data_IF_502118394485
#
_entry.id   IF_502118394485
#
_cell.length_a   1.000
_cell.length_b   1.000
_cell.length_c   1.000
_cell.angle_alpha   90.00
_cell.angle_beta   90.00
_cell.angle_gamma   90.00
#
_symmetry.space_group_name_H-M   'P 1'
#
loop_
_entity.id
_entity.type
_entity.pdbx_description
1 polymer ?
#
# COMPACT_ATOMS: atom_id res chain seq x y z
N UNK A 1 -14.37 20.27 -7.03
CA UNK A 1 -14.51 19.95 -5.36
C UNK A 1 -15.01 18.40 -5.64
N UNK A 2 -14.01 17.69 -4.63
CA UNK A 2 -14.70 15.89 -4.51
C UNK A 2 -16.16 16.52 -3.22
N UNK A 3 -16.99 15.51 -3.47
CA UNK A 3 -17.93 16.02 -2.67
C UNK A 3 -17.79 14.79 -1.66
N UNK A 4 -18.52 14.68 -0.54
CA UNK A 4 -18.12 13.78 0.48
C UNK A 4 -18.52 12.40 0.16
N UNK A 5 -19.59 12.01 -0.63
CA UNK A 5 -19.53 10.59 -1.83
C UNK A 5 -18.23 10.37 -2.48
N UNK A 6 -17.71 11.18 -2.94
CA UNK A 6 -16.38 11.02 -3.88
C UNK A 6 -15.13 10.63 -2.37
N UNK A 7 -15.05 11.20 -1.57
CA UNK A 7 -14.15 10.73 -0.45
C UNK A 7 -14.15 9.77 0.11
N UNK A 8 -15.97 9.61 0.43
CA UNK A 8 -16.61 7.79 1.09
C UNK A 8 -15.81 6.56 0.61
N UNK A 9 -15.90 6.62 -1.18
CA UNK A 9 -15.16 5.61 -2.41
C UNK A 9 -14.17 5.99 -2.26
N UNK A 10 -13.20 6.80 -2.02
CA UNK A 10 -12.19 7.24 -1.97
C UNK A 10 -11.09 6.30 -0.71
N UNK A 11 -12.07 6.22 0.30
CA UNK A 11 -11.10 5.76 1.71
C UNK A 11 -11.76 4.58 1.73
N UNK A 12 -13.13 4.22 0.82
CA UNK A 12 -13.64 2.59 1.17
C UNK A 12 -13.15 1.77 -0.02
N UNK A 13 -12.72 2.41 -0.85
CA UNK A 13 -12.48 1.60 -2.44
C UNK A 13 -13.27 0.92 -2.53
N UNK A 14 -14.94 1.28 -2.47
CA UNK A 14 -15.55 0.60 -2.76
C UNK A 14 -16.32 -0.42 -2.40
N UNK A 15 -15.93 -0.78 -1.24
CA UNK A 15 -15.48 -2.16 -0.97
C UNK A 15 -16.61 -2.18 0.69
N UNK A 16 -17.69 -2.88 0.07
CA UNK A 16 -18.85 -2.96 0.97
C UNK A 16 -18.48 -3.35 3.02
N UNK A 17 -17.19 -4.29 2.80
CA UNK A 17 -17.15 -4.55 4.38
C UNK A 17 -16.00 -3.11 4.94
N UNK A 18 -15.59 -2.33 3.68
CA UNK A 18 -15.06 -0.95 4.48
C UNK A 18 -15.85 -0.21 4.74
N UNK A 19 -17.17 -0.36 3.73
CA UNK A 19 -18.40 0.84 4.54
C UNK A 19 -19.05 0.52 5.35
N UNK A 20 -19.09 -0.85 5.90
CA UNK A 20 -20.01 -1.12 6.78
C UNK A 20 -18.79 -0.81 8.22
N UNK A 21 -17.80 -0.94 7.96
CA UNK A 21 -16.73 -0.24 9.16
C UNK A 21 -16.64 1.12 9.70
N UNK A 22 -17.04 1.82 7.97
CA UNK A 22 -17.38 3.57 8.36
C UNK A 22 -18.27 3.76 8.74
N UNK A 23 -19.52 3.08 8.52
CA UNK A 23 -20.92 3.44 9.48
C UNK A 23 -20.97 2.67 10.55
N UNK A 24 -20.12 2.18 11.26
CA UNK A 24 -20.10 1.76 12.37
C UNK A 24 -19.36 2.18 13.01
N UNK A 25 -18.37 3.30 12.61
CA UNK A 25 -17.24 4.09 13.07
C UNK A 25 -18.18 5.42 13.31
N UNK A 26 -18.84 6.05 12.66
CA UNK A 26 -19.61 7.04 12.59
C UNK A 26 -21.07 7.09 13.42
N UNK A 27 -21.42 5.67 14.11
CA UNK A 27 -22.48 5.54 14.87
C UNK A 27 -21.96 5.75 16.45
N UNK A 28 -20.31 5.44 16.78
CA UNK A 28 -19.94 5.48 17.84
C UNK A 28 -19.34 6.63 18.06
N UNK A 29 -18.73 7.48 16.92
CA UNK A 29 -18.62 8.96 16.76
C UNK A 29 -18.72 9.93 17.49
N UNK A 30 -19.12 10.51 18.56
CA UNK A 30 -19.66 11.79 18.82
C UNK A 30 -19.78 13.52 18.13
N UNK A 31 -20.87 13.62 17.98
CA UNK A 31 -22.03 13.18 18.32
C UNK A 31 -22.48 12.34 17.32
N UNK A 32 -23.76 11.35 18.20
CA UNK A 32 -23.88 9.89 17.20
C UNK A 32 -24.80 9.84 15.74
N UNK A 33 -24.68 10.96 15.22
CA UNK A 33 -24.84 11.34 13.87
C UNK A 33 -24.19 12.93 13.51
N UNK A 34 -22.71 12.60 12.60
CA UNK A 34 -22.46 13.98 12.58
C UNK A 34 -22.80 14.34 11.08
N UNK A 35 -23.17 15.49 11.53
CA UNK A 35 -23.91 16.93 10.35
C UNK A 35 -22.27 16.92 9.84
N UNK A 36 -22.40 16.34 8.34
CA UNK A 36 -21.27 16.66 7.11
C UNK A 36 -21.52 18.33 6.75
N UNK A 37 -20.96 19.29 7.62
CA UNK A 37 -21.49 20.82 6.62
C UNK A 37 -21.06 20.95 5.41
N UNK A 38 -19.04 20.32 5.24
CA UNK A 38 -18.73 20.20 4.38
C UNK A 38 -17.66 18.97 4.08
N UNK A 39 -17.18 19.19 3.10
CA UNK A 39 -15.98 18.12 2.71
C UNK A 39 -14.98 17.94 3.68
N UNK A 40 -14.12 18.96 4.46
CA UNK A 40 -13.10 19.35 4.81
C UNK A 40 -13.36 18.55 6.45
N UNK A 41 -14.65 18.66 6.79
CA UNK A 41 -15.37 18.50 8.25
C UNK A 41 -15.41 16.74 8.05
N UNK A 42 -15.91 16.21 6.93
CA UNK A 42 -15.71 14.85 6.53
C UNK A 42 -14.55 14.12 6.48
N UNK A 43 -13.43 14.99 5.93
CA UNK A 43 -11.61 14.42 5.99
C UNK A 43 -11.00 14.50 7.23
N UNK A 44 -11.11 15.52 7.93
CA UNK A 44 -11.21 15.65 9.07
C UNK A 44 -11.77 13.99 10.56
N UNK A 45 -12.58 13.73 10.35
CA UNK A 45 -13.34 12.76 11.00
C UNK A 45 -12.81 11.44 10.83
N UNK A 46 -12.73 11.69 9.39
CA UNK A 46 -11.87 10.33 8.72
C UNK A 46 -10.77 9.51 8.71
N UNK A 47 -10.24 11.28 9.15
CA UNK A 47 -8.95 10.68 9.28
C UNK A 47 -8.21 9.59 10.23
N UNK A 48 -8.98 10.08 11.94
CA UNK A 48 -9.14 9.14 12.63
C UNK A 48 -10.02 7.98 12.56
N UNK A 49 -11.02 7.46 11.78
CA UNK A 49 -11.03 6.38 11.37
C UNK A 49 -10.18 5.47 10.53
N UNK A 50 -9.22 6.61 9.78
CA UNK A 50 -8.33 6.24 8.73
C UNK A 50 -6.94 5.34 9.50
N UNK A 51 -6.55 6.18 10.87
CA UNK A 51 -5.40 6.16 11.60
C UNK A 51 -5.68 4.50 12.42
N UNK A 52 -7.00 4.29 12.97
CA UNK A 52 -7.22 3.31 13.44
C UNK A 52 -7.81 2.25 12.86
N UNK A 53 -8.07 2.00 11.83
CA UNK A 53 -8.05 1.47 10.59
C UNK A 53 -6.67 0.40 9.88
N UNK A 54 -6.09 1.42 9.95
CA UNK A 54 -4.47 1.40 9.49
C UNK A 54 -3.57 0.51 10.76
N UNK A 55 -4.23 0.72 11.79
CA UNK A 55 -3.44 -0.03 13.28
C UNK A 55 -4.10 -1.65 13.06
N UNK A 56 -5.52 -0.88 12.81
CA UNK A 56 -6.04 -2.63 13.00
C UNK A 56 -5.40 -3.48 12.31
N UNK A 57 -5.72 -3.37 10.66
CA UNK A 57 -5.20 -4.21 9.79
C UNK A 57 -3.64 -4.91 10.23
N UNK A 58 -3.05 -3.84 10.30
CA UNK A 58 -1.46 -3.66 10.27
C UNK A 58 -1.15 -4.50 11.60
N UNK A 59 -1.96 -4.86 12.56
CA UNK A 59 -1.87 -5.82 14.02
C UNK A 59 -2.73 -7.18 13.15
N UNK A 60 -2.77 -6.90 12.18
CA UNK A 60 -3.87 -8.20 11.96
C UNK A 60 -2.92 -8.95 10.70
N UNK A 61 -2.27 -8.10 10.27
CA UNK A 61 -0.85 -8.44 9.72
C UNK A 61 0.30 -9.47 10.06
N UNK A 62 0.75 -8.29 10.86
CA UNK A 62 1.60 -8.94 11.94
C UNK A 62 1.43 -10.46 12.68
N UNK A 63 0.13 -10.14 13.25
CA UNK A 63 -0.32 -11.84 13.95
C UNK A 63 0.02 -12.52 12.80
N UNK A 64 -0.63 -12.54 11.54
CA UNK A 64 -0.70 -13.32 10.02
C UNK A 64 1.01 -14.07 10.35
N UNK A 65 1.66 -12.86 10.39
CA UNK A 65 3.50 -13.13 9.92
C UNK A 65 4.31 -13.98 11.17
N UNK A 66 3.61 -13.56 12.29
CA UNK A 66 4.46 -13.80 13.75
C UNK A 66 3.95 -15.50 13.99
N UNK A 67 2.45 -16.02 12.99
CA UNK A 67 2.33 -17.44 13.13
C UNK A 67 3.19 -18.38 11.79
N UNK A 68 3.49 -17.55 11.13
CA UNK A 68 4.62 -17.99 9.49
C UNK A 68 5.62 -19.05 10.27
N UNK A 69 5.65 -19.89 9.70
CA UNK A 69 7.47 -20.43 9.72
C UNK A 69 8.47 -19.90 8.46
N UNK A 70 9.61 -19.96 9.27
CA UNK A 70 10.93 -19.28 8.84
C UNK A 70 10.66 -18.97 7.11
N UNK A 71 10.79 -19.99 6.70
CA UNK A 71 10.83 -20.25 4.96
C UNK A 71 9.82 -19.46 4.32
N UNK A 72 8.32 -19.30 4.81
CA UNK A 72 7.02 -18.49 4.03
C UNK A 72 6.95 -16.98 5.06
N UNK A 73 7.63 -17.05 5.60
CA UNK A 73 8.16 -15.52 6.20
C UNK A 73 8.81 -14.35 5.09
N UNK A 74 10.01 -15.64 5.00
CA UNK A 74 10.60 -14.70 3.25
C UNK A 74 9.84 -14.49 2.24
N UNK A 75 9.03 -16.08 1.94
CA UNK A 75 8.08 -15.89 1.04
C UNK A 75 7.08 -14.62 1.09
N UNK A 76 6.53 -14.51 1.66
CA UNK A 76 5.78 -13.36 2.68
C UNK A 76 6.18 -12.06 2.36
N UNK A 77 7.73 -11.52 2.69
CA UNK A 77 8.04 -10.50 2.62
C UNK A 77 8.19 -10.31 0.81
N UNK A 78 8.74 -11.68 0.10
CA UNK A 78 8.62 -10.86 -1.32
C UNK A 78 7.47 -10.66 -1.80
N UNK A 79 6.30 -11.56 -1.28
CA UNK A 79 5.33 -11.01 -1.98
C UNK A 79 5.10 -9.83 -1.53
N UNK A 80 4.79 -9.26 -0.35
CA UNK A 80 4.67 -7.90 -0.04
C UNK A 80 5.72 -6.39 -0.84
N UNK A 81 6.60 -7.19 -1.14
CA UNK A 81 7.88 -6.06 -1.61
C UNK A 81 7.43 -5.97 -3.36
N UNK A 82 6.99 -7.30 -3.95
CA UNK A 82 6.42 -7.09 -5.34
C UNK A 82 4.99 -6.56 -5.35
N UNK A 83 3.99 -6.92 -4.80
CA UNK A 83 3.24 -6.08 -4.58
C UNK A 83 3.58 -4.40 -4.56
N UNK A 84 4.48 -3.62 -3.90
CA UNK A 84 4.95 -2.54 -4.35
C UNK A 84 5.88 -2.37 -5.49
N UNK A 85 6.75 -2.99 -5.76
CA UNK A 85 7.97 -2.91 -6.91
C UNK A 85 7.52 -4.13 -8.16
N UNK A 86 6.89 -3.30 -8.98
CA UNK A 86 6.71 -3.66 -10.42
C UNK A 86 7.55 -4.66 -10.88
N UNK A 87 8.83 -4.97 -10.98
CA UNK A 87 9.63 -5.70 -11.09
C UNK A 87 9.54 -7.73 -11.14
N UNK A 88 8.52 -7.28 -10.39
CA UNK A 88 8.67 -9.25 -9.75
C UNK A 88 7.40 -9.44 -9.92
N UNK A 89 7.05 -10.31 -11.12
CA UNK A 89 5.94 -10.89 -11.54
C UNK A 89 5.34 -12.16 -11.06
N UNK A 90 6.40 -12.59 -10.22
CA UNK A 90 5.92 -14.21 -10.16
C UNK A 90 6.06 -14.60 -8.49
N UNK A 91 5.50 -13.76 -7.78
CA UNK A 91 5.46 -13.93 -6.33
C UNK A 91 3.74 -14.00 -5.91
N UNK A 92 3.13 -14.83 -5.04
CA UNK A 92 2.10 -14.84 -4.53
C UNK A 92 2.12 -15.20 -3.06
N UNK A 93 0.85 -14.31 -3.02
CA UNK A 93 0.22 -14.69 -1.44
C UNK A 93 -0.62 -15.80 -1.68
N UNK A 94 -0.02 -16.73 0.10
CA UNK A 94 -1.06 -18.31 0.12
C UNK A 94 -2.59 -17.68 0.76
N UNK A 95 -3.28 -18.58 0.33
CA UNK A 95 -4.60 -18.44 0.08
C UNK A 95 -5.20 -17.71 1.78
N UNK A 96 -4.65 -18.69 2.87
CA UNK A 96 -4.78 -17.72 4.13
C UNK A 96 -4.65 -16.77 4.43
N UNK A 97 -3.44 -16.27 3.79
CA UNK A 97 -3.12 -14.14 3.69
C UNK A 97 -3.83 -13.78 2.75
N UNK A 98 -5.16 -13.78 1.95
CA UNK A 98 -6.12 -13.18 1.32
C UNK A 98 -6.96 -13.28 2.35
N UNK A 99 -7.51 -14.27 2.65
CA UNK A 99 -8.52 -14.88 3.74
C UNK A 99 -8.61 -13.71 4.46
N UNK A 100 -7.64 -12.86 5.29
CA UNK A 100 -7.65 -12.30 5.95
C UNK A 100 -8.75 -10.70 5.32
N UNK A 101 -8.53 -10.58 4.01
CA UNK A 101 -9.06 -9.64 3.36
C UNK A 101 -8.23 -8.35 3.24
N UNK A 102 -7.03 -8.64 3.47
CA UNK A 102 -6.23 -7.23 3.09
C UNK A 102 -5.90 -6.68 1.80
N UNK A 103 -5.32 -7.92 0.96
CA UNK A 103 -5.06 -7.91 -0.49
C UNK A 103 -6.47 -8.62 -1.42
N UNK A 104 -7.10 -7.95 -2.43
CA UNK A 104 -7.54 -8.90 -3.81
C UNK A 104 -6.58 -9.40 -4.57
N UNK A 105 -7.22 -10.56 -5.27
CA UNK A 105 -6.58 -10.86 -6.82
C UNK A 105 -7.31 -10.74 -7.36
N UNK A 106 -6.70 -10.83 -8.80
CA UNK A 106 -7.34 -10.73 -10.05
C UNK A 106 -5.98 -11.29 -11.37
N UNK A 107 -7.16 -11.17 -12.10
CA UNK A 107 -6.29 -11.57 -13.32
C UNK A 107 -6.61 -10.81 -14.60
N UNK A 108 -5.63 -10.07 -15.22
CA UNK A 108 -5.06 -8.94 -16.30
C UNK A 108 -5.84 -9.77 -17.57
N UNK A 109 -6.21 -9.10 -18.27
CA UNK A 109 -6.50 -9.75 -19.79
C UNK A 109 -5.81 -10.56 -20.75
N UNK A 110 -3.83 -10.30 -19.92
CA UNK A 110 -3.04 -11.38 -20.34
C UNK A 110 -2.91 -12.68 -19.59
N UNK A 111 -3.92 -12.78 -18.62
CA UNK A 111 -4.22 -13.69 -17.66
C UNK A 111 -2.73 -13.52 -16.12
N UNK A 112 -1.95 -12.44 -16.34
CA UNK A 112 -1.09 -12.33 -15.36
C UNK A 112 -2.26 -12.04 -13.86
N UNK A 113 -1.57 -12.85 -12.80
CA UNK A 113 -2.38 -12.63 -11.68
C UNK A 113 -1.06 -11.11 -11.31
N UNK A 114 -2.21 -10.63 -10.57
CA UNK A 114 -1.86 -9.47 -10.07
C UNK A 114 -2.89 -9.59 -8.58
N UNK A 115 -1.82 -8.61 -7.49
CA UNK A 115 -2.32 -8.38 -5.94
C UNK A 115 -2.42 -7.17 -5.90
N UNK A 116 -3.51 -6.89 -4.86
CA UNK A 116 -3.59 -5.37 -4.56
C UNK A 116 -3.73 -5.23 -3.53
N UNK A 117 -3.86 -4.29 -2.69
CA UNK A 117 -4.32 -3.64 -1.73
C UNK A 117 -5.75 -3.73 -1.63
N UNK A 118 -6.87 -3.78 -0.85
CA UNK A 118 -7.89 -3.96 -0.76
C UNK A 118 -8.47 -2.67 -1.07
N UNK A 119 -8.23 -2.02 0.25
CA UNK A 119 -8.57 -0.27 0.25
C UNK A 119 -6.99 1.05 0.32
N UNK A 120 -7.23 1.89 0.42
CA UNK A 120 -6.34 2.54 1.13
C UNK A 120 -5.65 2.72 2.37
N UNK A 121 -6.52 2.08 3.54
CA UNK A 121 -6.35 1.41 4.93
C UNK A 121 -5.63 0.04 5.08
N UNK A 122 -5.39 -0.38 3.77
CA UNK A 122 -4.55 -1.68 3.59
C UNK A 122 -3.84 -1.73 3.47
N UNK A 123 -3.55 -0.27 2.18
CA UNK A 123 -2.11 -0.45 1.27
C UNK A 123 -1.15 0.38 2.66
N UNK A 124 -1.39 1.49 3.36
CA UNK A 124 -0.85 1.82 4.53
C UNK A 124 -0.02 0.75 5.29
N UNK A 125 -1.16 0.21 6.06
CA UNK A 125 -0.59 -1.23 7.15
C UNK A 125 0.06 -1.94 6.19
N UNK A 126 -0.04 -2.75 4.93
CA UNK A 126 0.71 -3.31 4.64
C UNK A 126 2.27 -2.62 4.37
N UNK A 127 1.85 -1.57 3.59
CA UNK A 127 3.47 -0.48 3.81
C UNK A 127 4.60 -0.86 4.92
N UNK A 128 3.56 -0.06 5.94
CA UNK A 128 4.24 -0.35 7.23
C UNK A 128 4.53 -1.50 7.52
N UNK A 129 3.82 -2.77 7.57
CA UNK A 129 4.09 -3.88 7.63
C UNK A 129 5.72 -4.12 7.02
N UNK A 130 5.98 -4.21 5.69
CA UNK A 130 7.07 -3.76 4.98
C UNK A 130 8.18 -3.40 4.85
N UNK A 131 7.62 -2.06 6.11
CA UNK A 131 8.83 -1.23 6.81
C UNK A 131 9.21 -1.77 7.82
N UNK A 132 9.09 -2.90 8.76
CA UNK A 132 9.65 -3.61 10.01
C UNK A 132 10.34 -4.44 9.65
N UNK A 133 10.48 -4.80 8.00
CA UNK A 133 11.19 -5.80 7.72
C UNK A 133 12.80 -4.98 7.60
N UNK A 134 13.73 -5.68 8.22
CA UNK A 134 15.65 -5.28 8.04
C UNK A 134 15.90 -5.74 6.59
N UNK A 135 16.09 -5.36 5.71
CA UNK A 135 17.10 -5.39 4.84
C UNK A 135 17.48 -7.31 4.35
N UNK A 136 17.04 -8.11 3.52
CA UNK A 136 17.55 -9.07 3.58
C UNK A 136 18.98 -9.33 3.94
N UNK A 137 19.66 -10.49 4.85
CA UNK A 137 21.25 -10.24 4.79
C UNK A 137 21.86 -10.38 3.40
N UNK A 138 21.20 -11.75 2.78
CA UNK A 138 21.43 -11.48 0.89
C UNK A 138 21.83 -10.46 0.36
N UNK A 139 20.93 -9.90 0.48
CA UNK A 139 21.40 -8.22 -0.28
C UNK A 139 22.29 -7.33 0.68
N UNK A 140 22.29 -6.93 1.85
CA UNK A 140 23.13 -6.46 2.21
C UNK A 140 24.76 -6.90 2.46
N UNK A 141 24.38 -8.21 2.27
CA UNK A 141 26.09 -8.80 2.08
C UNK A 141 26.47 -8.22 0.47
N UNK A 142 25.46 -8.23 -1.12
CA UNK A 142 25.80 -7.88 -1.93
C UNK A 142 26.00 -6.43 -2.24
N UNK A 143 24.85 -5.50 -1.29
CA UNK A 143 25.56 -4.07 -1.15
C UNK A 143 26.95 -3.82 -0.84
N UNK A 144 27.18 -4.52 0.24
CA UNK A 144 28.74 -4.07 0.76
C UNK A 144 29.89 -4.67 0.00
N UNK A 145 29.81 -5.78 -1.29
CA UNK A 145 30.51 -5.81 -2.79
C UNK A 145 30.42 -4.90 -3.71
N UNK A 146 29.21 -4.37 -3.37
CA UNK A 146 28.94 -3.54 -4.63
C UNK A 146 28.09 -4.40 -6.04
N UNK A 147 27.76 -5.69 -5.92
CA UNK A 147 27.29 -6.51 -6.73
C UNK A 147 25.73 -6.76 -6.67
N UNK A 148 25.14 -5.76 -6.62
CA UNK A 148 23.33 -6.46 -6.65
C UNK A 148 23.19 -6.42 -8.30
N UNK A 149 22.08 -7.02 -8.25
CA UNK A 149 21.25 -7.77 -9.11
C UNK A 149 19.86 -7.02 -9.36
N UNK A 150 19.32 -6.38 -10.51
CA UNK A 150 18.63 -5.35 -10.80
C UNK A 150 17.23 -5.61 -9.57
N UNK A 151 16.69 -6.67 -9.27
CA UNK A 151 15.98 -7.00 -8.26
C UNK A 151 15.96 -6.46 -6.85
N UNK A 152 17.31 -6.62 -6.29
CA UNK A 152 18.14 -6.65 -5.27
C UNK A 152 18.49 -5.11 -4.71
N UNK A 153 18.96 -4.54 -6.40
CA UNK A 153 19.01 -2.79 -6.34
C UNK A 153 17.61 -2.25 -6.17
N UNK A 154 16.50 -2.51 -6.81
CA UNK A 154 15.37 -2.17 -6.41
C UNK A 154 14.71 -2.24 -5.16
N UNK A 155 14.66 -3.56 -4.57
CA UNK A 155 14.85 -3.42 -3.42
C UNK A 155 15.10 -2.86 -2.18
N UNK A 156 16.10 -3.02 -2.18
CA UNK A 156 17.72 -2.11 -1.65
C UNK A 156 16.83 -0.48 -1.23
N UNK A 157 16.80 -0.01 -2.86
CA UNK A 157 16.69 1.45 -3.16
C UNK A 157 15.03 1.58 -2.42
N UNK A 158 14.14 0.92 -2.59
CA UNK A 158 12.65 1.21 -2.00
C UNK A 158 12.96 1.04 -0.73
N UNK A 159 13.59 -0.28 0.05
CA UNK A 159 13.61 -0.18 1.25
C UNK A 159 14.22 1.02 1.68
N UNK A 160 15.47 1.49 1.17
CA UNK A 160 16.33 3.34 1.98
C UNK A 160 15.32 4.06 1.32
N UNK A 161 14.82 4.39 0.25
CA UNK A 161 14.20 5.26 0.52
C UNK A 161 12.39 5.53 1.42
N UNK A 162 11.80 3.95 1.75
CA UNK A 162 10.80 4.18 2.79
C UNK A 162 11.41 3.95 4.34
N UNK A 163 11.90 3.59 4.38
CA UNK A 163 12.41 2.96 6.03
C UNK A 163 12.65 3.87 6.79
N UNK A 164 13.18 5.29 5.92
CA UNK A 164 13.45 6.30 7.00
C UNK A 164 12.76 7.37 6.82
N UNK A 165 11.42 7.23 7.65
CA UNK A 165 10.75 8.23 8.24
C UNK A 165 11.60 9.36 8.18
N UNK A 166 11.39 10.54 7.91
CA UNK A 166 11.74 11.91 7.88
C UNK A 166 13.47 12.35 7.24
N UNK A 167 14.17 11.16 6.96
CA UNK A 167 15.21 11.56 5.62
C UNK A 167 15.16 12.72 4.61
N UNK A 168 15.14 13.48 5.04
CA UNK A 168 15.88 14.93 4.38
C UNK A 168 16.55 13.76 3.18
N UNK A 169 16.37 13.36 1.97
CA UNK A 169 17.11 13.06 0.90
C UNK A 169 17.70 14.22 0.36
N UNK A 170 18.99 14.94 0.92
CA UNK A 170 19.77 15.65 -0.22
C UNK A 170 20.63 15.12 -1.47
N UNK A 171 20.01 15.47 -1.88
CA UNK A 171 20.45 15.47 -3.27
C UNK A 171 21.49 16.41 -3.97
N UNK A 172 22.87 16.09 -3.39
CA UNK A 172 24.16 17.03 -3.94
C UNK A 172 23.54 17.18 -5.82
N UNK A 173 23.47 18.77 -6.45
CA UNK A 173 23.26 19.11 -7.56
C UNK A 173 23.95 19.66 -7.94
N UNK A 174 24.36 20.02 -9.31
CA UNK A 174 25.97 20.56 -10.08
C UNK A 174 24.99 21.57 -10.65
N UNK A 175 25.21 22.64 -10.73
CA UNK A 175 25.06 23.74 -12.27
C UNK A 175 25.28 22.90 -13.41
N UNK A 176 24.50 23.45 -15.11
CA UNK A 176 25.64 23.10 -16.08
C UNK A 176 26.90 22.79 -16.72
N UNK A 177 27.39 23.98 -15.69
CA UNK A 177 28.73 24.08 -15.92
C UNK A 177 29.76 23.36 -14.73
N UNK A 178 29.29 22.43 -14.00
CA UNK A 178 29.55 21.15 -12.70
C UNK A 178 29.93 22.02 -11.57
N UNK A 179 29.24 23.20 -11.17
CA UNK A 179 29.75 23.98 -9.84
C UNK A 179 28.54 23.73 -8.82
N UNK A 180 28.89 23.10 -7.81
CA UNK A 180 28.05 22.44 -6.41
C UNK A 180 26.90 23.87 -6.12
N UNK A 181 25.94 23.61 -6.52
CA UNK A 181 24.75 24.42 -5.73
C UNK A 181 24.14 23.78 -4.61
N UNK A 182 23.51 24.81 -4.18
CA UNK A 182 22.74 24.53 -2.55
C UNK A 182 21.83 22.81 -2.79
N UNK A 183 22.17 21.74 -2.11
CA UNK A 183 21.64 20.86 -1.93
C UNK A 183 20.16 20.70 -2.37
N UNK A 184 19.44 20.06 -3.18
CA UNK A 184 18.01 19.69 -3.38
C UNK A 184 17.59 18.77 -2.02
N UNK A 185 16.68 19.40 -1.09
CA UNK A 185 16.08 18.70 0.14
C UNK A 185 14.77 18.06 -0.58
N UNK A 186 14.54 17.08 -0.43
CA UNK A 186 13.02 15.74 -1.22
C UNK A 186 13.13 15.09 0.23
N UNK A 187 11.93 15.62 0.31
CA UNK A 187 10.93 14.62 1.42
C UNK A 187 9.70 14.02 1.02
N UNK A 188 9.82 13.04 1.48
CA UNK A 188 8.85 11.82 1.11
C UNK A 188 7.04 11.97 2.13
N UNK A 189 5.88 12.44 1.61
CA UNK A 189 5.21 12.80 2.82
C UNK A 189 4.52 10.90 2.62
N UNK A 190 3.70 10.82 1.06
CA UNK A 190 2.38 9.49 1.42
C UNK A 190 3.11 8.70 -0.13
N UNK A 191 2.98 7.87 -0.03
CA UNK A 191 3.47 6.70 -1.28
C UNK A 191 1.95 6.39 -2.16
N UNK A 192 1.68 6.70 -3.15
CA UNK A 192 0.49 6.15 -4.27
C UNK A 192 1.13 4.97 -4.61
N UNK A 193 0.28 3.72 -4.86
CA UNK A 193 0.65 3.11 -6.01
C UNK A 193 0.02 3.62 -7.31
N UNK A 194 0.79 3.43 -8.36
CA UNK A 194 0.73 3.85 -9.66
C UNK A 194 -0.18 2.86 -10.62
N UNK A 195 -1.23 2.84 -10.26
CA UNK A 195 -2.46 1.69 -10.86
C UNK A 195 -1.53 1.76 -12.53
N UNK A 196 -1.36 0.66 -13.02
CA UNK A 196 -0.96 0.13 -14.23
C UNK A 196 -1.96 0.08 -15.41
N UNK A 197 -1.45 1.15 -16.75
CA UNK A 197 -2.93 1.28 -17.44
C UNK A 197 -4.28 0.74 -17.49
N UNK A 198 -3.95 -1.44 -17.84
CA UNK A 198 -4.95 -1.66 -17.40
C UNK A 198 -5.66 -1.85 -16.38
N UNK A 199 -5.75 -1.18 -15.28
CA UNK A 199 -6.25 -0.74 -13.90
C UNK A 199 -7.40 0.73 -13.87
N UNK A 200 -7.56 1.41 -15.19
CA UNK A 200 -8.56 2.41 -15.44
C UNK A 200 -9.38 1.17 -16.39
N UNK A 201 -10.23 1.05 -15.72
CA UNK A 201 -11.76 0.65 -16.83
C UNK A 201 -11.77 1.68 -17.58
N UNK A 202 -11.52 2.55 -17.87
CA UNK A 202 -11.49 3.86 -18.78
C UNK A 202 -12.34 5.16 -17.73
N UNK A 203 -11.84 6.23 -18.49
CA UNK A 203 -12.94 7.67 -18.03
C UNK A 203 -14.22 7.45 -17.14
N UNK A 204 -14.30 7.14 -15.76
CA UNK A 204 -15.67 6.73 -15.35
C UNK A 204 -15.93 5.21 -14.73
N UNK A 205 -15.00 4.55 -14.74
CA UNK A 205 -15.29 2.86 -14.30
C UNK A 205 -14.99 2.84 -12.66
N UNK A 206 -15.41 3.47 -11.97
CA UNK A 206 -14.67 3.32 -10.34
C UNK A 206 -15.50 1.83 -10.44
N UNK A 207 -15.82 1.11 -11.10
CA UNK A 207 -17.15 -0.27 -10.80
C UNK A 207 -16.54 -1.64 -10.48
N UNK A 208 -16.26 -1.77 -9.14
CA UNK A 208 -17.00 -2.83 -8.83
C UNK A 208 -16.04 -4.44 -8.60
N UNK A 209 -15.89 -5.66 -7.79
CA UNK A 209 -15.78 -6.45 -7.94
C UNK A 209 -16.22 -7.69 -8.88
N UNK A 210 -16.11 -8.09 -9.76
CA UNK A 210 -16.60 -9.19 -10.46
C UNK A 210 -16.60 -10.36 -9.94
N UNK A 211 -17.45 -10.96 -9.20
CA UNK A 211 -17.80 -12.46 -8.91
C UNK A 211 -18.29 -13.06 -9.82
N UNK A 212 -17.36 -13.89 -10.64
CA UNK A 212 -17.71 -14.87 -11.28
C UNK A 212 -18.42 -16.11 -10.40
N UNK A 213 -20.10 -15.91 -10.67
CA UNK A 213 -20.38 -17.21 -10.97
C UNK A 213 -20.59 -18.21 -11.89
N UNK A 214 -19.70 -18.71 -11.85
CA UNK A 214 -20.18 -20.52 -12.70
C UNK A 214 -21.31 -21.10 -12.71
N UNK A 215 -22.07 -21.36 -13.62
CA UNK A 215 -23.17 -22.12 -13.65
C UNK A 215 -22.62 -23.31 -13.65
N UNK A 216 -22.90 -24.33 -12.84
CA UNK A 216 -23.90 -25.81 -12.74
C UNK A 216 -24.25 -26.31 -13.99
#
# INVERSE_FOLDING_TARGET
>A
MASVKEEIKKVTNCVPRELIYLDAYFRHYPPNDPVFTDVNVFKDVVSDFLKNRIDQLLSMAQTYFNNLEDNEKIRYRRALASMFLPSNTRVEFEWKFLDLGLVYRFKDPLHHTHYLPLCPSAQKALLEMYLTFDLPQNVENQLRIGKLNVDQFESALFNRLLCRPNTVTLLTATDLNNRNIAPVKIEFEDYGMIKPRCLSLGRGYDKVLLRKISPV
#
